data_IF_883433934841
#
_entry.id   IF_883433934841
#
_cell.length_a   1.000
_cell.length_b   1.000
_cell.length_c   1.000
_cell.angle_alpha   90.00
_cell.angle_beta   90.00
_cell.angle_gamma   90.00
#
_symmetry.space_group_name_H-M   'P 1'
#
loop_
_entity.id
_entity.type
_entity.pdbx_description
1 polymer ?
#
# COMPACT_ATOMS: atom_id res chain seq x y z
N UNK A 1 12.70 22.01 7.57
CA UNK A 1 14.13 20.86 8.63
C UNK A 1 15.08 20.35 7.71
N UNK A 2 16.65 20.31 8.00
CA UNK A 2 17.60 20.19 7.63
C UNK A 2 18.23 19.18 7.73
N UNK A 3 18.83 17.93 6.61
CA UNK A 3 18.95 17.00 6.58
C UNK A 3 20.53 17.15 6.83
N UNK A 4 21.19 15.95 7.67
CA UNK A 4 22.78 15.72 7.67
C UNK A 4 22.88 14.34 7.22
N UNK A 5 24.12 14.36 6.61
CA UNK A 5 24.68 13.66 5.35
C UNK A 5 25.28 12.79 6.33
N UNK A 6 25.27 11.53 7.08
CA UNK A 6 26.79 10.70 7.31
C UNK A 6 27.60 10.16 6.60
N UNK A 7 26.54 9.31 5.14
CA UNK A 7 26.94 8.91 3.80
C UNK A 7 26.58 9.75 2.94
N UNK A 8 27.32 10.03 1.82
CA UNK A 8 26.23 10.33 0.38
C UNK A 8 27.25 12.06 0.76
N UNK A 9 26.87 12.61 -0.56
CA UNK A 9 26.90 13.81 -0.75
C UNK A 9 25.43 15.37 -1.06
N UNK A 10 25.46 15.76 0.26
CA UNK A 10 24.72 16.55 -0.33
C UNK A 10 24.22 17.30 -1.34
N UNK A 11 25.10 17.89 -2.64
CA UNK A 11 25.27 18.58 -3.47
C UNK A 11 24.70 17.40 -4.86
N UNK A 12 25.38 16.15 -4.50
CA UNK A 12 24.74 15.53 -5.56
C UNK A 12 24.31 13.89 -4.89
N UNK A 13 23.30 13.87 -4.19
CA UNK A 13 22.41 12.69 -3.60
C UNK A 13 21.69 11.72 -4.84
N UNK A 14 21.64 10.43 -4.24
CA UNK A 14 21.99 9.10 -4.60
C UNK A 14 20.41 9.06 -5.52
N UNK A 15 19.62 9.55 -5.03
CA UNK A 15 17.89 9.80 -5.36
C UNK A 15 17.56 8.34 -4.16
N UNK A 16 18.34 7.80 -3.11
CA UNK A 16 17.96 6.80 -2.34
C UNK A 16 18.14 6.77 -1.58
N UNK A 17 17.93 6.66 -0.31
CA UNK A 17 18.54 7.25 1.12
C UNK A 17 17.77 5.94 2.31
N UNK A 18 18.88 5.31 3.18
CA UNK A 18 18.16 5.02 4.34
C UNK A 18 18.18 6.49 5.69
N UNK A 19 16.89 6.84 5.44
CA UNK A 19 16.73 8.09 6.31
C UNK A 19 16.62 7.53 7.85
N UNK A 20 16.95 7.95 8.78
CA UNK A 20 16.61 7.78 10.13
C UNK A 20 16.60 9.16 11.43
N UNK A 21 15.90 8.83 12.52
CA UNK A 21 16.00 9.88 13.44
C UNK A 21 16.43 8.76 14.67
N UNK A 22 15.99 9.87 15.95
CA UNK A 22 16.80 9.65 17.48
C UNK A 22 15.03 9.96 17.89
N UNK A 23 15.35 9.43 18.87
CA UNK A 23 14.65 9.65 20.22
C UNK A 23 15.26 10.20 21.29
N UNK A 24 14.88 11.30 21.84
CA UNK A 24 16.01 11.80 23.23
C UNK A 24 15.70 10.68 24.58
N UNK A 25 14.21 10.44 24.44
CA UNK A 25 13.87 9.20 25.50
C UNK A 25 14.38 7.82 25.22
N UNK A 26 14.92 7.86 24.17
CA UNK A 26 15.31 6.30 24.03
C UNK A 26 16.75 6.58 22.99
N UNK A 27 17.75 6.93 23.65
CA UNK A 27 19.18 7.00 22.73
C UNK A 27 20.04 5.80 22.22
N UNK A 28 19.22 4.75 22.54
CA UNK A 28 19.51 3.42 22.48
C UNK A 28 19.25 2.76 20.85
N UNK A 29 18.46 3.68 20.07
CA UNK A 29 17.46 3.27 19.48
C UNK A 29 17.36 4.23 18.32
N UNK A 30 17.38 3.77 16.90
CA UNK A 30 17.01 5.09 15.92
C UNK A 30 15.73 4.04 14.94
N UNK A 31 14.87 5.00 14.48
CA UNK A 31 14.11 4.85 13.75
C UNK A 31 14.19 4.86 12.37
N UNK A 32 14.19 4.52 11.51
CA UNK A 32 14.48 4.75 10.03
C UNK A 32 13.77 4.14 9.01
N UNK A 33 13.47 4.75 7.75
CA UNK A 33 12.50 4.83 6.47
C UNK A 33 13.58 4.84 5.11
N UNK A 34 13.15 4.03 4.05
CA UNK A 34 13.97 4.39 2.71
C UNK A 34 12.95 5.12 2.22
N UNK A 35 13.91 6.29 1.64
CA UNK A 35 13.47 6.91 0.55
C UNK A 35 14.20 7.18 -0.92
N UNK A 36 12.76 7.44 -1.66
CA UNK A 36 13.24 6.80 -2.84
C UNK A 36 13.23 7.99 -3.74
N UNK A 37 13.28 9.05 -4.59
CA UNK A 37 13.25 10.35 -5.47
C UNK A 37 13.45 9.17 -6.87
N UNK A 38 12.21 9.48 -7.70
CA UNK A 38 12.35 9.04 -8.69
C UNK A 38 12.95 9.78 -9.91
N UNK A 39 13.53 9.11 -11.13
CA UNK A 39 14.57 9.97 -11.91
C UNK A 39 13.93 10.99 -13.27
N UNK A 40 12.46 10.05 -13.29
CA UNK A 40 11.57 10.12 -14.43
C UNK A 40 10.31 10.70 -13.62
N UNK A 41 9.63 11.68 -13.95
CA UNK A 41 8.19 12.28 -13.33
C UNK A 41 7.44 10.66 -14.31
N UNK A 42 6.89 10.00 -13.33
CA UNK A 42 5.85 9.00 -13.51
C UNK A 42 4.50 9.33 -12.48
N UNK A 43 3.42 9.54 -13.47
CA UNK A 43 2.23 9.99 -13.21
C UNK A 43 1.66 8.78 -12.83
N UNK A 44 2.05 7.95 -11.33
CA UNK A 44 1.28 6.65 -11.25
C UNK A 44 -0.10 6.43 -11.17
N UNK A 45 -1.02 7.29 -11.63
CA UNK A 45 -2.73 7.22 -11.35
C UNK A 45 -2.51 6.34 -13.31
N UNK A 46 -1.77 6.49 -14.38
CA UNK A 46 -1.53 5.82 -14.82
C UNK A 46 -1.45 4.34 -14.97
N UNK A 47 -1.01 4.07 -14.00
CA UNK A 47 -0.40 2.55 -13.66
C UNK A 47 -1.53 1.73 -12.61
N UNK A 48 -2.09 2.88 -11.87
CA UNK A 48 -2.78 2.54 -10.70
C UNK A 48 -4.78 1.99 -11.38
N UNK A 49 -4.79 0.70 -11.09
CA UNK A 49 -6.20 0.21 -11.67
C UNK A 49 -6.95 1.19 -11.42
N UNK A 50 -8.26 1.52 -12.31
CA UNK A 50 -9.56 1.96 -11.63
C UNK A 50 -10.35 1.74 -10.49
N UNK A 51 -10.56 0.22 -10.08
CA UNK A 51 -10.63 0.07 -8.48
C UNK A 51 -10.28 0.29 -7.78
N UNK A 52 -8.88 0.62 -7.22
CA UNK A 52 -7.93 1.23 -6.54
C UNK A 52 -8.15 2.68 -6.16
N UNK A 53 -8.23 3.20 -7.44
CA UNK A 53 -8.02 4.99 -7.25
C UNK A 53 -9.06 5.21 -5.88
N UNK A 54 -10.13 4.49 -5.83
CA UNK A 54 -11.11 5.08 -4.25
C UNK A 54 -10.25 5.15 -3.04
N UNK A 55 -9.87 4.08 -2.98
CA UNK A 55 -9.01 3.39 -1.74
C UNK A 55 -7.45 3.79 -1.97
N UNK A 56 -6.77 4.31 -2.85
CA UNK A 56 -5.49 5.11 -2.54
C UNK A 56 -5.60 6.72 -2.03
N UNK A 57 -6.87 7.06 -1.61
CA UNK A 57 -7.30 8.16 -0.88
C UNK A 57 -6.85 9.66 -1.34
N UNK A 58 -6.64 10.66 -0.99
CA UNK A 58 -6.14 11.35 -1.25
C UNK A 58 -4.44 11.82 -1.53
N UNK A 59 -3.95 10.70 -1.52
CA UNK A 59 -2.71 10.82 -2.03
C UNK A 59 -2.24 10.92 -3.05
N UNK A 60 -1.26 11.94 -3.45
CA UNK A 60 -0.72 12.98 -4.86
C UNK A 60 -0.16 11.64 -5.89
N UNK A 61 -0.73 10.59 -6.33
CA UNK A 61 0.03 9.87 -6.69
C UNK A 61 0.24 10.67 -8.94
N UNK A 62 -0.65 11.22 -8.82
CA UNK A 62 -0.58 12.29 -10.42
C UNK A 62 1.65 12.69 -10.07
N UNK A 63 1.93 12.87 -8.90
CA UNK A 63 2.78 13.73 -9.05
C UNK A 63 3.82 12.81 -7.21
N UNK A 64 3.91 11.78 -7.48
CA UNK A 64 4.81 11.13 -6.47
C UNK A 64 6.45 10.87 -7.45
N UNK A 65 7.43 11.99 -7.20
CA UNK A 65 8.84 12.05 -7.65
C UNK A 65 9.44 11.72 -6.45
N UNK A 66 8.69 11.29 -5.04
CA UNK A 66 9.87 11.23 -4.11
C UNK A 66 8.77 10.52 -2.90
N UNK A 67 8.87 9.12 -2.17
CA UNK A 67 8.26 8.68 -1.51
C UNK A 67 9.08 8.07 0.22
N UNK A 68 8.50 7.93 1.33
CA UNK A 68 9.44 6.97 1.74
C UNK A 68 8.35 5.56 2.22
N UNK A 69 9.68 4.46 2.25
CA UNK A 69 8.32 3.34 2.79
C UNK A 69 9.68 2.30 3.83
N UNK A 70 8.95 1.92 5.21
CA UNK A 70 7.77 2.38 5.07
C UNK A 70 7.37 3.92 5.77
N UNK A 71 5.89 4.31 5.67
CA UNK A 71 5.41 5.79 5.91
C UNK A 71 5.64 6.29 7.03
N UNK A 72 6.13 5.49 8.12
CA UNK A 72 6.08 5.56 9.29
C UNK A 72 7.59 4.64 9.56
N UNK A 73 8.47 5.39 10.28
CA UNK A 73 9.74 5.10 10.68
C UNK A 73 9.23 4.02 11.25
N UNK A 74 10.24 3.00 11.01
CA UNK A 74 10.12 1.68 12.10
C UNK A 74 11.85 1.95 12.98
N UNK A 75 11.67 1.09 13.98
CA UNK A 75 12.57 0.87 15.05
C UNK A 75 13.58 -0.16 14.97
N UNK A 76 14.89 0.48 14.51
CA UNK A 76 15.75 -0.66 14.55
C UNK A 76 16.66 -0.14 15.30
N UNK A 77 17.37 -1.89 15.71
CA UNK A 77 18.09 -2.21 16.61
C UNK A 77 19.21 -1.66 16.87
N UNK A 78 20.21 -1.08 16.39
CA UNK A 78 21.47 0.36 15.99
C UNK A 78 21.48 0.84 14.99
N UNK A 79 22.19 2.26 14.96
CA UNK A 79 23.04 2.84 14.01
C UNK A 79 23.75 2.18 13.07
N UNK A 80 24.40 0.96 13.54
CA UNK A 80 25.74 0.35 12.73
C UNK A 80 25.13 -0.54 11.91
N UNK A 81 23.77 -0.56 12.46
CA UNK A 81 23.04 -1.59 11.20
C UNK A 81 22.97 -0.86 9.93
N UNK A 82 22.56 0.70 10.16
CA UNK A 82 21.68 1.55 9.46
C UNK A 82 23.16 1.95 8.21
N UNK A 83 24.50 1.88 8.78
CA UNK A 83 25.72 2.26 8.22
C UNK A 83 26.40 1.09 7.55
N UNK A 84 26.11 -0.26 8.07
CA UNK A 84 26.52 -1.20 7.22
C UNK A 84 25.67 -1.33 5.85
N UNK A 85 24.26 -0.80 6.22
CA UNK A 85 23.57 -1.26 5.26
C UNK A 85 23.63 -0.25 3.83
N UNK A 86 24.23 1.31 4.60
CA UNK A 86 24.06 2.25 3.47
C UNK A 86 25.65 1.80 2.57
N UNK A 87 26.47 1.31 3.31
CA UNK A 87 27.79 0.66 2.48
C UNK A 87 27.15 -0.51 1.41
N UNK A 88 26.81 -1.02 1.79
CA UNK A 88 26.46 -2.31 1.16
C UNK A 88 25.77 -2.15 -0.15
N UNK A 89 24.66 -1.03 0.20
CA UNK A 89 23.80 -0.51 -1.09
C UNK A 89 24.36 0.40 -1.90
N UNK A 90 25.34 1.28 -1.14
CA UNK A 90 25.59 2.51 -1.95
C UNK A 90 24.57 3.10 -1.50
N UNK A 91 23.54 3.10 -0.80
CA UNK A 91 22.62 4.44 -0.70
C UNK A 91 23.34 5.50 0.31
N UNK A 92 22.50 5.93 0.04
CA UNK A 92 22.87 7.86 1.32
C UNK A 92 22.23 7.55 2.64
N UNK A 93 22.80 8.14 3.80
CA UNK A 93 22.49 7.44 5.46
C UNK A 93 22.54 8.97 5.60
N UNK A 94 20.85 9.17 5.84
CA UNK A 94 20.60 10.23 6.26
C UNK A 94 20.05 11.01 7.68
N UNK A 95 20.76 11.38 8.52
CA UNK A 95 20.02 12.19 9.80
C UNK A 95 18.45 12.95 9.67
N UNK A 96 17.28 12.77 10.09
CA UNK A 96 16.48 13.80 9.48
C UNK A 96 16.23 14.59 11.34
N UNK A 97 17.14 14.14 12.36
CA UNK A 97 16.50 14.72 13.15
C UNK A 97 16.19 14.12 14.43
N UNK A 98 15.77 14.69 15.63
CA UNK A 98 14.89 13.77 16.59
C UNK A 98 13.41 13.81 16.47
N UNK A 99 12.73 13.06 17.35
CA UNK A 99 11.15 12.35 16.46
C UNK A 99 10.91 12.30 18.46
N UNK A 100 9.30 12.09 18.05
CA UNK A 100 8.74 11.40 19.21
C UNK A 100 7.73 10.00 18.80
N UNK A 101 8.67 8.90 19.63
CA UNK A 101 8.38 7.46 19.33
C UNK A 101 6.60 7.26 19.66
N UNK A 102 6.07 8.08 20.51
CA UNK A 102 4.24 7.63 20.69
C UNK A 102 3.43 8.11 19.48
N UNK A 103 3.68 9.16 18.66
CA UNK A 103 2.77 9.90 17.69
C UNK A 103 3.21 9.46 16.33
N UNK A 104 2.25 8.38 15.87
CA UNK A 104 2.30 7.86 14.83
C UNK A 104 2.19 8.70 13.56
N UNK A 105 1.03 9.52 13.78
CA UNK A 105 0.87 10.71 12.57
C UNK A 105 1.71 11.78 12.62
N UNK A 106 2.68 12.06 14.05
CA UNK A 106 3.44 13.37 13.58
C UNK A 106 4.83 12.82 13.41
N UNK A 107 5.17 10.97 13.62
CA UNK A 107 6.46 10.35 13.00
C UNK A 107 6.15 10.35 11.42
N UNK A 108 5.06 10.42 10.90
CA UNK A 108 4.71 10.33 9.68
C UNK A 108 4.79 11.76 8.68
N UNK A 109 4.39 12.45 9.30
CA UNK A 109 4.36 13.76 9.18
C UNK A 109 5.96 14.56 8.89
N UNK A 110 6.85 14.15 9.93
CA UNK A 110 8.60 13.96 9.82
C UNK A 110 8.55 13.91 8.86
N UNK A 111 8.66 12.16 8.54
CA UNK A 111 8.79 11.56 7.13
C UNK A 111 8.71 12.34 5.94
N UNK A 112 7.55 12.94 5.69
CA UNK A 112 7.01 13.29 4.56
C UNK A 112 7.85 14.54 4.08
N UNK A 113 8.20 15.20 5.55
CA UNK A 113 8.69 16.53 5.43
C UNK A 113 10.50 16.46 5.20
N UNK A 114 10.91 15.47 5.45
CA UNK A 114 12.19 15.03 5.23
C UNK A 114 12.32 14.64 3.70
N UNK A 115 11.47 13.54 3.11
CA UNK A 115 11.28 13.14 2.22
C UNK A 115 11.43 14.45 1.36
N UNK A 116 10.40 15.77 1.18
CA UNK A 116 10.19 16.77 0.34
C UNK A 116 11.39 17.26 0.23
N UNK A 117 12.00 17.61 1.63
CA UNK A 117 14.15 17.74 1.77
C UNK A 117 14.98 17.12 0.83
N UNK A 118 14.71 16.50 0.52
CA UNK A 118 15.96 15.00 0.15
C UNK A 118 15.35 15.20 -1.20
N UNK A 119 14.20 15.01 -1.59
CA UNK A 119 13.69 15.02 -3.52
C UNK A 119 14.32 16.27 -4.04
N UNK A 120 13.96 17.82 -3.20
CA UNK A 120 14.72 18.42 -3.26
C UNK A 120 15.84 19.04 -3.72
N UNK A 121 16.87 18.14 -3.00
CA UNK A 121 18.44 18.03 -3.39
C UNK A 121 18.81 17.51 -4.53
N UNK A 122 18.14 16.27 -4.36
CA UNK A 122 18.21 15.68 -6.09
C UNK A 122 17.70 16.92 -7.06
N UNK A 123 16.31 17.03 -7.22
CA UNK A 123 15.92 17.97 -8.08
C UNK A 123 16.98 18.96 -8.67
N UNK A 124 17.92 19.67 -7.69
CA UNK A 124 18.89 20.38 -7.60
C UNK A 124 20.12 20.20 -8.22
N UNK A 125 20.72 19.25 -7.74
CA UNK A 125 21.88 17.88 -8.14
C UNK A 125 21.09 17.90 -10.15
N UNK A 126 20.01 17.21 -10.27
CA UNK A 126 19.96 17.03 -11.53
C UNK A 126 19.52 18.45 -12.66
N UNK A 127 19.36 19.75 -11.99
CA UNK A 127 19.12 20.94 -12.81
C UNK A 127 20.71 21.81 -12.57
N UNK A 128 21.54 21.29 -11.66
CA UNK A 128 22.94 21.37 -12.57
C UNK A 128 23.81 20.50 -12.98
N UNK A 129 23.35 19.40 -13.15
CA UNK A 129 23.38 18.59 -14.45
C UNK A 129 23.07 18.56 -16.04
N UNK A 130 21.93 19.35 -15.66
CA UNK A 130 20.92 19.28 -17.24
C UNK A 130 20.99 19.66 -18.03
N UNK A 131 22.21 20.69 -18.10
CA UNK A 131 22.76 21.73 -19.37
C UNK A 131 23.22 20.56 -20.38
N UNK A 132 23.45 19.68 -20.24
CA UNK A 132 24.10 18.80 -21.01
C UNK A 132 22.73 17.48 -22.09
N UNK A 133 21.70 17.10 -21.48
CA UNK A 133 20.81 16.33 -21.65
C UNK A 133 19.88 16.94 -22.65
N UNK A 134 18.98 18.47 -23.20
CA UNK A 134 18.69 18.52 -23.27
C UNK A 134 18.88 18.65 -25.18
N UNK A 135 19.79 19.39 -24.88
CA UNK A 135 21.03 19.01 -26.53
C UNK A 135 20.81 17.58 -27.04
N UNK A 136 21.36 16.92 -26.41
CA UNK A 136 20.99 15.24 -26.74
C UNK A 136 19.77 14.76 -27.08
N UNK A 137 18.55 14.94 -26.54
CA UNK A 137 17.07 15.17 -27.45
C UNK A 137 16.52 15.73 -27.93
N UNK A 138 16.85 17.09 -27.97
CA UNK A 138 16.73 17.55 -29.35
C UNK A 138 17.29 17.41 -30.88
N UNK A 139 18.43 16.57 -30.73
CA UNK A 139 19.30 16.20 -31.59
C UNK A 139 18.98 15.10 -32.22
N UNK A 140 18.44 14.09 -30.91
CA UNK A 140 17.97 12.32 -31.87
C UNK A 140 16.42 12.92 -32.03
N UNK A 141 15.63 13.90 -32.05
CA UNK A 141 14.39 14.22 -32.56
C UNK A 141 14.47 14.55 -33.66
N UNK A 142 15.25 15.35 -34.13
CA UNK A 142 15.40 15.80 -35.70
C UNK A 142 15.99 14.80 -36.81
N UNK A 143 16.66 13.84 -36.30
CA UNK A 143 17.23 12.30 -36.43
C UNK A 143 16.23 11.67 -36.86
N UNK A 144 15.13 11.41 -35.79
CA UNK A 144 14.32 10.12 -36.21
C UNK A 144 13.36 10.94 -37.40
N UNK A 145 12.56 12.14 -36.81
CA UNK A 145 11.92 12.57 -37.85
C UNK A 145 11.83 12.57 -39.53
N UNK A 146 13.18 12.17 -40.05
CA UNK A 146 13.48 12.58 -41.22
C UNK A 146 13.73 11.03 -41.99
N UNK A 147 13.29 10.00 -40.89
CA UNK A 147 13.56 8.58 -41.41
C UNK A 147 12.45 8.11 -41.75
N UNK A 148 11.01 8.53 -41.43
CA UNK A 148 9.80 7.47 -41.01
C UNK A 148 8.66 8.48 -41.69
N UNK A 149 8.59 8.22 -43.01
CA UNK A 149 7.46 8.79 -43.81
C UNK A 149 7.28 7.97 -44.74
N UNK A 150 6.47 7.06 -43.47
CA UNK A 150 4.93 6.20 -44.18
C UNK A 150 3.72 5.93 -43.30
N UNK A 151 2.77 6.64 -43.60
CA UNK A 151 1.17 6.45 -43.11
C UNK A 151 0.62 4.81 -42.77
N UNK A 152 0.25 4.78 -41.57
CA UNK A 152 -0.03 3.55 -41.04
C UNK A 152 -1.74 3.24 -41.80
N UNK A 153 -1.68 2.00 -41.95
CA UNK A 153 -3.07 1.44 -42.26
C UNK A 153 -3.80 0.86 -41.32
N UNK A 154 -4.86 0.88 -41.44
CA UNK A 154 -5.58 -0.01 -39.54
C UNK A 154 -5.53 -1.09 -39.44
N UNK A 155 -4.86 -1.65 -38.38
CA UNK A 155 -4.69 -2.95 -37.93
C UNK A 155 -5.34 -3.69 -36.89
N UNK A 156 -6.08 -5.04 -36.93
CA UNK A 156 -7.47 -5.07 -35.94
C UNK A 156 -7.22 -5.05 -34.82
N UNK A 157 -8.45 -4.99 -34.33
CA UNK A 157 -8.79 -5.79 -32.55
C UNK A 157 -7.96 -6.90 -32.17
N UNK A 158 -7.01 -6.94 -31.34
CA UNK A 158 -6.96 -8.02 -30.24
C UNK A 158 -7.87 -8.58 -29.67
N UNK A 159 -8.10 -9.56 -29.64
CA UNK A 159 -9.01 -10.51 -28.64
C UNK A 159 -8.52 -10.27 -27.49
N UNK A 160 -10.16 -11.01 -25.96
CA UNK A 160 -10.00 -10.89 -24.96
C UNK A 160 -8.53 -11.51 -24.29
N UNK A 161 -7.69 -11.19 -23.70
CA UNK A 161 -6.75 -12.08 -22.96
C UNK A 161 -7.66 -12.27 -21.62
N UNK A 162 -7.22 -13.51 -20.60
CA UNK A 162 -7.82 -13.66 -19.73
C UNK A 162 -7.56 -12.40 -18.64
N UNK A 163 -8.63 -12.25 -17.68
CA UNK A 163 -8.44 -10.97 -16.50
C UNK A 163 -7.67 -11.18 -15.55
N UNK A 164 -6.43 -11.03 -15.68
CA UNK A 164 -5.34 -11.07 -14.74
C UNK A 164 -5.64 -10.30 -13.32
N UNK A 165 -6.12 -9.16 -13.25
CA UNK A 165 -6.35 -8.38 -12.12
C UNK A 165 -6.80 -9.28 -10.74
N UNK A 166 -7.50 -10.69 -10.55
CA UNK A 166 -7.52 -11.00 -9.44
C UNK A 166 -5.82 -10.97 -9.02
N UNK A 167 -5.04 -11.43 -9.90
CA UNK A 167 -3.39 -12.09 -9.48
C UNK A 167 -2.71 -10.68 -8.42
N UNK A 168 -2.87 -9.35 -9.11
CA UNK A 168 -2.41 -8.55 -7.91
C UNK A 168 -3.01 -8.07 -6.68
N UNK A 169 -4.37 -8.31 -7.12
CA UNK A 169 -4.86 -7.96 -5.68
C UNK A 169 -4.19 -9.31 -4.69
N UNK A 170 -4.35 -10.59 -4.96
CA UNK A 170 -3.72 -11.89 -4.05
C UNK A 170 -2.53 -10.72 -3.80
N UNK A 171 -1.53 -10.61 -4.26
CA UNK A 171 -0.08 -10.49 -3.50
C UNK A 171 -0.35 -9.03 -2.65
N UNK A 172 -0.94 -8.00 -2.78
CA UNK A 172 -1.54 -6.95 -1.99
C UNK A 172 -2.14 -7.76 -0.48
N UNK A 173 -2.88 -8.79 -0.69
CA UNK A 173 -3.80 -9.26 0.41
C UNK A 173 -2.50 -10.16 1.29
N UNK A 174 -1.50 -10.66 0.68
CA UNK A 174 -0.19 -11.24 1.40
C UNK A 174 0.33 -9.88 2.67
N UNK A 175 0.65 -8.99 2.02
CA UNK A 175 0.99 -8.20 3.06
C UNK A 175 0.39 -7.49 3.97
N UNK A 176 -1.10 -7.36 4.38
CA UNK A 176 -1.61 -7.09 4.82
C UNK A 176 -1.98 -7.40 6.22
N UNK A 177 -1.96 -6.72 7.53
CA UNK A 177 -2.20 -7.89 8.48
C UNK A 177 -3.95 -8.17 8.49
N UNK A 178 -3.92 -8.65 9.91
CA UNK A 178 -5.52 -9.46 9.91
C UNK A 178 -6.27 -8.77 9.94
N UNK A 179 -6.37 -7.87 10.90
CA UNK A 179 -6.88 -6.74 11.30
C UNK A 179 -7.29 -5.99 10.41
N UNK A 180 -6.50 -5.38 9.05
CA UNK A 180 -6.97 -5.01 8.09
C UNK A 180 -7.33 -5.57 6.86
N UNK A 181 -7.10 -7.02 7.01
CA UNK A 181 -8.08 -8.36 5.94
C UNK A 181 -9.55 -8.01 6.37
N UNK A 182 -9.97 -7.89 8.11
CA UNK A 182 -11.19 -8.35 8.53
C UNK A 182 -11.76 -6.72 8.18
N UNK A 183 -10.92 -5.66 8.21
CA UNK A 183 -11.34 -4.01 7.68
C UNK A 183 -12.19 -4.26 6.34
N UNK A 184 -11.40 -5.21 5.19
CA UNK A 184 -11.65 -4.75 4.03
C UNK A 184 -12.98 -6.12 3.79
N UNK A 185 -12.77 -7.53 4.75
CA UNK A 185 -14.07 -8.20 4.48
C UNK A 185 -15.40 -7.72 5.22
N UNK A 186 -15.49 -6.59 6.43
CA UNK A 186 -16.63 -6.13 6.76
C UNK A 186 -16.93 -5.37 5.89
N UNK A 187 -16.37 -4.97 4.86
CA UNK A 187 -16.88 -3.36 3.97
C UNK A 187 -17.03 -4.55 2.73
N UNK A 188 -16.59 -5.56 2.51
CA UNK A 188 -17.07 -6.48 1.33
C UNK A 188 -18.65 -7.09 1.55
N UNK A 189 -18.61 -7.46 2.86
CA UNK A 189 -19.98 -7.70 3.42
C UNK A 189 -20.99 -6.90 3.58
N UNK A 190 -20.53 -5.65 3.88
CA UNK A 190 -21.37 -4.50 3.90
C UNK A 190 -22.11 -4.18 2.81
N UNK A 191 -21.28 -4.30 0.81
CA UNK A 191 -21.52 -4.12 -0.27
C UNK A 191 -22.46 -5.30 -0.31
N UNK A 192 -22.12 -6.37 0.09
CA UNK A 192 -22.77 -7.76 -0.80
C UNK A 192 -23.80 -7.45 0.07
N UNK A 193 -24.25 -6.74 0.91
CA UNK A 193 -25.48 -6.85 1.82
C UNK A 193 -26.46 -5.79 1.20
N UNK A 194 -25.77 -5.20 0.50
CA UNK A 194 -26.61 -4.33 -0.08
C UNK A 194 -27.25 -4.27 -1.50
N UNK A 195 -25.87 -5.28 -2.04
CA UNK A 195 -26.56 -6.28 -3.23
C UNK A 195 -27.20 -7.20 -3.38
N UNK A 196 -27.69 -8.05 -2.13
CA UNK A 196 -28.42 -8.87 -1.86
C UNK A 196 -29.58 -8.76 -1.99
N UNK A 197 -29.83 -6.99 -0.70
CA UNK A 197 -30.95 -6.11 -0.12
C UNK A 197 -31.90 -5.55 -1.62
N UNK A 198 -30.70 -5.63 -2.87
CA UNK A 198 -31.20 -4.71 -4.01
C UNK A 198 -31.22 -5.24 -5.00
N UNK A 199 -31.40 -6.76 -4.67
CA UNK A 199 -31.62 -7.83 -5.80
C UNK A 199 -30.63 -7.80 -7.14
N UNK A 200 -29.63 -7.30 -7.13
CA UNK A 200 -28.67 -7.37 -8.06
C UNK A 200 -27.43 -8.44 -7.59
N UNK A 201 -27.84 -9.99 -8.45
CA UNK A 201 -27.18 -11.02 -8.45
C UNK A 201 -25.74 -10.47 -9.23
N UNK A 202 -25.94 -10.12 -9.80
CA UNK A 202 -24.43 -10.18 -10.81
C UNK A 202 -23.21 -9.20 -9.62
N UNK A 203 -23.58 -8.41 -8.89
CA UNK A 203 -22.70 -7.80 -8.19
C UNK A 203 -22.53 -8.46 -7.11
N UNK A 204 -23.21 -8.87 -6.47
CA UNK A 204 -23.62 -10.12 -5.25
C UNK A 204 -22.51 -11.36 -5.82
N UNK A 205 -22.33 -11.97 -6.45
CA UNK A 205 -21.65 -13.08 -7.16
C UNK A 205 -20.48 -12.15 -7.07
N UNK A 206 -20.13 -11.04 -8.15
CA UNK A 206 -18.99 -10.46 -7.73
C UNK A 206 -17.86 -10.30 -6.76
N UNK A 207 -18.84 -9.27 -5.96
CA UNK A 207 -18.25 -9.97 -4.21
C UNK A 207 -18.04 -10.65 -3.58
N UNK A 208 -18.94 -11.97 -3.83
CA UNK A 208 -18.67 -13.39 -3.24
C UNK A 208 -17.43 -13.53 -4.24
N UNK A 209 -16.88 -13.32 -5.11
CA UNK A 209 -15.35 -13.98 -5.38
C UNK A 209 -14.24 -12.99 -4.81
N UNK A 210 -14.86 -12.29 -4.85
CA UNK A 210 -13.77 -11.21 -3.80
C UNK A 210 -13.51 -11.89 -2.26
N UNK A 211 -14.89 -12.06 -1.69
CA UNK A 211 -14.66 -12.53 -0.20
C UNK A 211 -13.41 -13.85 -0.69
N UNK A 212 -14.29 -14.79 -1.54
CA UNK A 212 -13.29 -16.17 -1.71
C UNK A 212 -12.21 -15.57 -1.74
N UNK A 213 -11.65 -14.80 -2.46
CA UNK A 213 -9.95 -14.73 -2.66
C UNK A 213 -9.74 -14.30 -1.31
N UNK A 214 -10.55 -13.13 -0.78
CA UNK A 214 -9.54 -12.83 0.87
C UNK A 214 -9.46 -13.64 1.59
N UNK A 215 -10.30 -14.84 1.69
CA UNK A 215 -10.29 -15.65 2.65
C UNK A 215 -9.38 -16.56 2.72
N UNK A 216 -8.66 -16.78 1.54
CA UNK A 216 -7.67 -17.72 1.05
C UNK A 216 -6.33 -17.03 2.10
N UNK A 217 -6.17 -15.59 2.05
CA UNK A 217 -5.40 -15.03 3.20
C UNK A 217 -5.78 -14.93 4.67
N UNK A 218 -6.80 -15.74 4.99
CA UNK A 218 -7.13 -15.84 6.33
C UNK A 218 -6.91 -16.69 6.96
N UNK A 219 -6.61 -17.09 8.55
CA UNK A 219 -6.82 -18.55 8.95
C UNK A 219 -8.59 -19.06 9.13
N UNK A 220 -8.06 -20.32 8.32
CA UNK A 220 -9.46 -20.92 8.22
C UNK A 220 -10.14 -21.22 9.69
N UNK A 221 -9.68 -20.79 11.13
CA UNK A 221 -10.99 -20.63 12.03
C UNK A 221 -11.33 -19.47 11.93
N UNK A 222 -11.28 -18.28 11.09
CA UNK A 222 -12.24 -17.48 11.04
C UNK A 222 -13.43 -17.57 10.39
N UNK A 223 -13.55 -19.18 9.57
CA UNK A 223 -14.53 -19.16 8.46
C UNK A 223 -15.34 -18.40 7.83
N UNK A 224 -15.01 -18.07 6.98
CA UNK A 224 -14.89 -16.69 6.24
C UNK A 224 -15.95 -17.11 5.09
N UNK A 225 -16.25 -18.44 4.72
CA UNK A 225 -16.99 -19.03 3.98
C UNK A 225 -18.40 -19.50 4.77
N UNK A 226 -18.27 -19.95 5.93
CA UNK A 226 -19.66 -19.64 6.98
C UNK A 226 -20.67 -18.23 6.66
N UNK A 227 -19.56 -17.81 6.65
CA UNK A 227 -19.74 -16.03 6.40
C UNK A 227 -20.68 -15.65 5.51
N UNK A 228 -19.73 -15.76 5.03
CA UNK A 228 -20.49 -15.70 3.11
C UNK A 228 -21.50 -16.24 2.89
N UNK A 229 -21.56 -17.57 3.13
CA UNK A 229 -23.13 -17.75 2.93
C UNK A 229 -24.21 -17.70 3.31
N UNK A 230 -23.77 -17.17 4.67
CA UNK A 230 -24.80 -16.03 5.84
C UNK A 230 -25.36 -14.93 5.04
N UNK A 231 -24.11 -14.20 4.49
CA UNK A 231 -24.40 -13.09 4.08
C UNK A 231 -25.22 -12.88 2.91
N UNK A 232 -25.61 -13.93 2.09
CA UNK A 232 -26.51 -13.77 1.33
C UNK A 232 -27.70 -13.84 1.08
N UNK A 233 -28.04 -14.77 2.88
CA UNK A 233 -29.63 -14.44 3.04
C UNK A 233 -30.22 -13.20 3.55
N UNK A 234 -31.35 -12.92 3.25
CA UNK A 234 -31.93 -11.18 3.71
C UNK A 234 -32.29 -11.55 5.02
N UNK A 235 -32.63 -12.33 5.50
CA UNK A 235 -33.49 -12.42 6.39
C UNK A 235 -32.41 -12.43 8.18
N UNK A 236 -33.57 -11.73 8.95
CA UNK A 236 -33.38 -10.96 10.08
C UNK A 236 -32.21 -12.04 10.73
N UNK A 237 -32.21 -13.51 10.68
CA UNK A 237 -31.75 -14.75 11.26
C UNK A 237 -30.41 -14.41 11.05
N UNK A 238 -30.60 -14.59 9.52
CA UNK A 238 -28.70 -14.24 9.08
C UNK A 238 -27.55 -13.21 8.89
N UNK A 239 -28.80 -11.45 9.08
CA UNK A 239 -28.06 -10.87 9.39
C UNK A 239 -27.71 -10.85 11.10
N UNK A 240 -27.72 -11.22 11.94
CA UNK A 240 -27.54 -11.97 13.00
C UNK A 240 -26.13 -12.32 13.31
N UNK A 241 -26.49 -14.15 12.59
CA UNK A 241 -25.54 -14.43 12.48
C UNK A 241 -24.01 -13.92 11.57
N UNK A 242 -23.93 -13.23 10.82
CA UNK A 242 -23.43 -12.44 10.05
C UNK A 242 -22.32 -11.23 10.93
N UNK A 243 -23.02 -10.89 11.78
CA UNK A 243 -22.57 -9.79 12.85
C UNK A 243 -21.92 -10.73 14.13
N UNK A 244 -22.69 -12.19 14.46
CA UNK A 244 -21.58 -13.03 15.37
C UNK A 244 -20.41 -13.41 14.68
N UNK A 245 -20.73 -13.89 13.07
CA UNK A 245 -18.94 -14.19 12.66
C UNK A 245 -18.15 -13.10 12.40
N UNK A 246 -18.42 -11.71 12.47
CA UNK A 246 -17.36 -10.87 12.23
C UNK A 246 -17.47 -10.24 13.47
N UNK A 247 -17.75 -10.39 14.53
CA UNK A 247 -17.60 -10.24 15.91
C UNK A 247 -16.64 -11.00 16.66
N UNK A 248 -16.56 -12.42 16.12
CA UNK A 248 -15.71 -13.87 15.98
C UNK A 248 -14.71 -13.74 15.52
N UNK A 249 -14.53 -13.10 14.45
CA UNK A 249 -13.52 -12.78 13.58
C UNK A 249 -12.19 -12.10 14.56
N UNK A 250 -13.09 -10.35 14.68
CA UNK A 250 -12.38 -9.16 15.30
C UNK A 250 -11.62 -9.87 16.63
N UNK A 251 -12.28 -10.99 17.21
CA UNK A 251 -11.57 -11.46 18.83
C UNK A 251 -10.68 -12.39 18.27
N UNK A 252 -10.76 -13.16 17.49
CA UNK A 252 -9.70 -14.18 17.32
C UNK A 252 -8.04 -13.29 16.63
N UNK A 253 -8.83 -12.13 15.97
CA UNK A 253 -7.03 -11.64 15.42
C UNK A 253 -6.80 -10.86 16.94
N UNK A 254 -7.56 -10.39 17.78
CA UNK A 254 -6.99 -9.69 18.88
C UNK A 254 -6.55 -10.69 19.82
N UNK A 255 -6.55 -12.29 19.38
CA UNK A 255 -6.13 -13.13 20.74
C UNK A 255 -6.73 -13.54 21.86
N UNK A 256 -8.14 -13.05 21.94
CA UNK A 256 -9.64 -13.45 22.76
C UNK A 256 -9.85 -14.39 22.39
N UNK A 257 -9.14 -15.81 22.75
CA UNK A 257 -9.66 -16.89 22.44
C UNK A 257 -11.07 -17.30 23.09
N UNK A 258 -11.52 -16.76 24.21
CA UNK A 258 -12.24 -17.01 25.23
C UNK A 258 -13.57 -16.20 24.94
N UNK A 259 -13.89 -15.55 24.24
CA UNK A 259 -14.37 -14.60 23.95
C UNK A 259 -15.21 -15.22 22.57
N UNK A 260 -13.99 -15.18 21.76
CA UNK A 260 -13.75 -16.25 20.33
C UNK A 260 -15.55 -17.48 20.57
N UNK A 261 -14.71 -17.79 21.78
CA UNK A 261 -15.86 -19.05 21.78
C UNK A 261 -17.32 -18.74 22.55
N UNK A 262 -17.32 -17.94 22.93
CA UNK A 262 -18.40 -17.72 23.41
C UNK A 262 -19.42 -16.98 22.15
N UNK A 263 -18.94 -16.57 21.59
CA UNK A 263 -19.51 -16.05 20.14
C UNK A 263 -19.78 -17.35 19.28
N UNK A 264 -18.74 -18.09 18.93
CA UNK A 264 -19.13 -19.06 18.44
C UNK A 264 -20.46 -20.23 18.96
N UNK A 265 -20.52 -20.51 20.44
CA UNK A 265 -21.47 -21.07 20.66
C UNK A 265 -23.03 -20.25 20.84
N UNK A 266 -22.78 -18.95 20.61
CA UNK A 266 -24.14 -18.07 20.22
C UNK A 266 -24.55 -18.24 18.69
N UNK A 267 -23.54 -18.74 18.00
CA UNK A 267 -23.92 -18.82 16.36
C UNK A 267 -24.27 -20.24 16.27
N UNK A 268 -23.75 -21.21 17.47
CA UNK A 268 -24.28 -22.62 16.42
C UNK A 268 -25.71 -22.73 17.60
N UNK A 269 -26.18 -21.94 18.84
CA UNK A 269 -27.63 -21.59 19.10
C UNK A 269 -28.62 -20.71 18.32
N UNK A 270 -28.12 -20.19 17.33
CA UNK A 270 -29.17 -19.32 16.59
C UNK A 270 -29.04 -20.06 14.69
N UNK A 271 -27.94 -20.90 15.15
CA UNK A 271 -28.14 -21.81 13.48
C UNK A 271 -29.14 -22.72 13.92
N UNK A 272 -28.97 -23.05 15.24
CA UNK A 272 -30.30 -24.52 15.76
C UNK A 272 -31.57 -23.92 15.97
N UNK A 273 -31.45 -22.92 15.54
CA UNK A 273 -33.33 -22.18 16.20
C UNK A 273 -34.05 -22.40 14.66
N UNK A 274 -35.30 -22.59 14.25
CA UNK A 274 -35.81 -23.12 13.01
C UNK A 274 -36.55 -21.81 12.61
#
# INVERSE_FOLDING_TARGET
MDLTFDQGDPQNPRGHALLYFRVDTEPDKVYATYVVTLPVKSDLTKYVPPFLASHLGSMPLSDLSAFAMPPVPESVSAYSELERLSQIRGDDLVYGGSMFSFDLPRMMETATEAVQVYSSLCSDALAMTGTAVEGVAEALSEELEHTLGATPEPAAEPEEEPDDSYNVSEVLLSFMSESDKLGELSKLLGRLRFAVDGSDKPAADEIGEEIAALARHLPDEFKVGDLLEVARDTSEKSSQLAKLYIDRCFRLSAGDSEAAKELENQILLLRSRD
#
